data_IF_952120863247
#
_entry.id   IF_952120863247
#
_cell.length_a   1.000
_cell.length_b   1.000
_cell.length_c   1.000
_cell.angle_alpha   90.00
_cell.angle_beta   90.00
_cell.angle_gamma   90.00
#
_symmetry.space_group_name_H-M   'P 1'
#
loop_
_entity.id
_entity.type
_entity.pdbx_description
1 polymer ?
#
# COMPACT_ATOMS: atom_id res chain seq x y z
N UNK A 1 32.65 6.62 -9.39
CA UNK A 1 32.04 7.73 -9.26
C UNK A 1 30.54 7.65 -9.79
N UNK A 2 30.91 7.31 -11.05
CA UNK A 2 29.91 7.39 -11.83
C UNK A 2 28.87 6.67 -12.12
N UNK A 3 28.92 4.97 -11.66
CA UNK A 3 27.96 4.05 -11.05
C UNK A 3 27.16 4.75 -10.18
N UNK A 4 27.19 5.67 -9.13
CA UNK A 4 26.89 5.42 -8.34
C UNK A 4 25.61 6.88 -8.30
N UNK A 5 26.10 7.62 -9.46
CA UNK A 5 25.27 8.60 -9.44
C UNK A 5 24.32 7.85 -10.49
N UNK A 6 24.22 7.31 -11.37
CA UNK A 6 23.67 6.27 -12.11
C UNK A 6 22.29 5.54 -11.46
N UNK A 7 22.87 4.76 -9.97
CA UNK A 7 22.14 4.08 -9.36
C UNK A 7 21.06 5.27 -8.55
N UNK A 8 21.72 6.50 -7.97
CA UNK A 8 20.93 8.05 -7.47
C UNK A 8 19.83 8.33 -8.59
N UNK A 9 19.85 8.80 -9.69
CA UNK A 9 19.48 9.51 -10.74
C UNK A 9 18.06 8.65 -10.71
N UNK A 10 18.47 6.90 -11.34
CA UNK A 10 17.48 6.27 -11.20
C UNK A 10 16.43 5.34 -10.00
N UNK A 11 17.46 5.80 -9.21
CA UNK A 11 16.29 5.28 -7.50
C UNK A 11 15.18 6.78 -7.53
N UNK A 12 15.32 7.78 -7.79
CA UNK A 12 14.47 9.15 -7.94
C UNK A 12 13.91 9.13 -9.02
N UNK A 13 13.88 7.93 -9.94
CA UNK A 13 12.97 7.67 -10.92
C UNK A 13 11.60 6.50 -10.54
N UNK A 14 12.07 5.76 -9.78
CA UNK A 14 11.50 5.46 -9.11
C UNK A 14 10.85 5.99 -7.68
N UNK A 15 10.05 6.95 -8.14
CA UNK A 15 9.48 7.75 -7.25
C UNK A 15 8.03 7.61 -7.55
N UNK A 16 7.53 7.96 -5.98
CA UNK A 16 6.00 7.56 -5.65
C UNK A 16 5.14 7.43 -6.97
N UNK A 17 5.37 8.22 -7.86
CA UNK A 17 4.65 8.37 -9.03
C UNK A 17 4.62 7.18 -9.69
N UNK A 18 6.03 6.54 -9.89
CA UNK A 18 5.92 5.59 -10.58
C UNK A 18 5.86 3.96 -9.86
N UNK A 19 5.71 4.38 -8.41
CA UNK A 19 5.45 3.05 -7.51
C UNK A 19 3.71 3.33 -7.71
N UNK A 20 3.21 4.02 -7.06
CA UNK A 20 1.91 4.39 -7.56
C UNK A 20 1.12 3.82 -8.63
N UNK A 21 1.27 4.08 -9.91
CA UNK A 21 1.23 3.73 -11.56
C UNK A 21 1.72 2.02 -11.71
N UNK A 22 2.71 1.78 -11.02
CA UNK A 22 2.87 0.09 -11.16
C UNK A 22 2.06 -0.63 -10.24
N UNK A 23 1.37 0.13 -8.99
CA UNK A 23 0.71 -0.93 -8.26
C UNK A 23 -0.54 -0.57 -8.43
N UNK A 24 -0.53 0.65 -9.16
CA UNK A 24 -2.31 0.64 -9.85
C UNK A 24 -2.75 -0.27 -10.82
N UNK A 25 -1.53 -0.84 -11.81
CA UNK A 25 -1.03 -1.25 -12.81
C UNK A 25 -0.92 -2.80 -12.73
N UNK A 26 -0.05 -3.25 -11.79
CA UNK A 26 0.01 -5.01 -11.24
C UNK A 26 -1.11 -4.99 -9.98
N UNK A 27 -2.21 -5.47 -10.47
CA UNK A 27 -3.16 -5.75 -9.39
C UNK A 27 -3.55 -6.61 -8.92
N UNK A 28 -4.09 -6.38 -7.20
CA UNK A 28 -3.60 -7.30 -6.63
C UNK A 28 -5.11 -8.51 -6.75
N UNK A 29 -4.82 -9.95 -6.14
CA UNK A 29 -5.82 -10.82 -6.25
C UNK A 29 -7.19 -10.44 -6.22
N UNK A 30 -8.10 -10.74 -7.30
CA UNK A 30 -9.49 -10.93 -7.40
C UNK A 30 -9.98 -11.86 -6.60
N UNK A 31 -10.27 -12.31 -5.72
CA UNK A 31 -10.51 -13.45 -4.67
C UNK A 31 -8.92 -14.44 -4.09
N UNK A 32 -9.24 -14.73 -2.49
CA UNK A 32 -8.59 -15.41 -2.12
C UNK A 32 -8.16 -16.42 -2.76
N UNK A 33 -6.71 -16.39 -2.80
CA UNK A 33 -5.85 -17.75 -3.29
C UNK A 33 -5.27 -19.09 -2.10
N UNK A 34 -5.87 -18.65 -1.36
CA UNK A 34 -5.41 -19.60 -0.46
C UNK A 34 -3.99 -20.00 -0.58
N UNK A 35 -3.21 -18.73 -0.27
CA UNK A 35 -2.01 -18.74 -0.56
C UNK A 35 -1.50 -17.41 0.18
N UNK A 36 -0.24 -17.52 1.23
CA UNK A 36 0.50 -16.30 1.39
C UNK A 36 1.40 -15.79 0.40
N UNK A 37 1.59 -16.16 -0.41
CA UNK A 37 2.66 -15.22 -1.70
C UNK A 37 1.60 -15.10 -3.16
N UNK A 38 1.78 -13.69 -3.49
CA UNK A 38 1.00 -13.88 -4.59
C UNK A 38 2.51 -12.87 -5.93
N UNK A 39 2.42 -13.20 -7.07
CA UNK A 39 3.16 -12.55 -7.75
C UNK A 39 2.45 -12.47 -9.41
N UNK A 40 2.79 -11.03 -10.02
CA UNK A 40 2.08 -10.42 -11.11
C UNK A 40 3.38 -9.80 -11.76
N UNK A 41 3.74 -10.27 -12.56
CA UNK A 41 4.36 -9.75 -13.91
C UNK A 41 3.67 -8.58 -14.62
N UNK A 42 3.86 -7.63 -15.39
CA UNK A 42 3.49 -6.31 -16.38
C UNK A 42 4.46 -6.06 -16.84
N UNK A 43 4.63 -6.17 -18.30
CA UNK A 43 6.15 -5.72 -18.91
C UNK A 43 7.25 -6.05 -18.07
N UNK A 44 8.07 -4.96 -17.85
CA UNK A 44 8.78 -5.22 -16.93
C UNK A 44 9.44 -5.06 -15.93
N UNK A 45 8.33 -4.53 -15.19
CA UNK A 45 8.09 -5.18 -13.32
C UNK A 45 7.47 -5.75 -13.12
N UNK A 46 7.35 -6.57 -12.18
CA UNK A 46 6.77 -7.58 -11.34
C UNK A 46 6.94 -7.32 -9.74
N UNK A 47 5.22 -7.43 -9.36
CA UNK A 47 5.00 -7.30 -8.45
C UNK A 47 4.63 -8.70 -7.48
N UNK A 48 5.61 -8.59 -6.21
CA UNK A 48 5.24 -9.65 -5.38
C UNK A 48 4.82 -9.31 -4.17
N UNK A 49 3.79 -10.32 -3.76
CA UNK A 49 3.01 -10.17 -2.04
C UNK A 49 3.33 -10.58 -1.43
N UNK A 50 3.96 -10.68 0.23
CA UNK A 50 3.86 -11.66 0.82
C UNK A 50 2.80 -11.43 2.17
N UNK A 51 2.52 -12.31 2.79
CA UNK A 51 1.65 -12.05 3.75
C UNK A 51 1.79 -13.05 5.24
N UNK A 52 1.05 -12.37 6.10
CA UNK A 52 1.34 -13.46 7.57
C UNK A 52 0.46 -14.59 7.30
N UNK A 53 0.68 -16.04 7.54
CA UNK A 53 0.37 -17.37 7.08
C UNK A 53 -1.42 -17.18 8.43
N UNK A 54 -1.23 -16.18 9.40
CA UNK A 54 -2.58 -16.72 10.47
C UNK A 54 -3.14 -15.09 9.74
N UNK A 55 -2.95 -14.54 8.65
CA UNK A 55 -3.50 -13.28 8.28
C UNK A 55 -4.39 -13.56 6.55
N UNK A 56 -2.99 -13.76 5.83
CA UNK A 56 -3.58 -14.22 4.82
C UNK A 56 -3.14 -12.84 3.62
N UNK A 57 -3.14 -13.34 2.48
CA UNK A 57 -3.17 -12.07 1.37
C UNK A 57 -4.71 -11.56 1.25
N UNK A 58 -4.56 -9.85 0.79
CA UNK A 58 -5.14 -8.74 0.54
C UNK A 58 -5.77 -9.39 -0.82
N UNK A 59 -7.16 -9.15 -0.95
CA UNK A 59 -7.90 -9.61 -1.89
C UNK A 59 -9.09 -9.25 -2.55
N UNK A 60 -9.74 -8.82 -3.63
CA UNK A 60 -11.33 -8.53 -4.13
C UNK A 60 -11.23 -6.80 -3.83
N UNK A 61 -12.36 -5.97 -4.00
CA UNK A 61 -12.14 -4.96 -3.83
C UNK A 61 -11.65 -4.21 -3.27
N UNK A 62 -11.83 -3.98 -1.91
CA UNK A 62 -11.57 -3.56 -0.52
C UNK A 62 -10.36 -2.91 -0.99
N UNK A 63 -9.03 -3.88 -0.73
CA UNK A 63 -7.55 -3.97 -0.75
C UNK A 63 -7.64 -2.70 -1.52
N UNK A 64 -7.91 -2.74 -2.95
CA UNK A 64 -7.72 -2.34 -4.09
C UNK A 64 -7.70 -0.62 -4.20
N UNK A 65 -8.94 -0.53 -3.76
CA UNK A 65 -9.67 0.96 -3.16
C UNK A 65 -8.53 1.82 -2.60
N UNK A 66 -8.50 0.78 -1.24
CA UNK A 66 -7.68 1.26 0.02
C UNK A 66 -6.05 1.65 -0.80
N UNK A 67 -6.01 0.94 -1.65
CA UNK A 67 -4.25 0.77 -1.77
C UNK A 67 -4.22 2.10 -3.13
N UNK A 68 -5.21 2.46 -3.90
CA UNK A 68 -5.34 3.50 -4.83
C UNK A 68 -5.44 4.76 -4.18
N UNK A 69 -6.43 4.88 -2.43
CA UNK A 69 -6.59 6.15 -2.02
C UNK A 69 -5.39 5.89 -1.07
N UNK A 70 -4.47 5.31 -0.99
CA UNK A 70 -3.22 5.46 -0.20
C UNK A 70 -2.29 6.14 -1.27
N UNK A 71 -2.34 5.69 -2.36
CA UNK A 71 -1.56 6.06 -3.43
C UNK A 71 -1.86 7.78 -3.76
N UNK A 72 -2.74 8.32 -4.04
CA UNK A 72 -3.35 9.26 -4.09
C UNK A 72 -3.32 10.06 -3.27
N UNK A 73 -3.72 9.64 -1.81
CA UNK A 73 -3.08 10.71 -0.74
C UNK A 73 -2.13 10.84 -0.13
N UNK A 74 -0.87 9.77 -0.37
CA UNK A 74 0.55 9.98 -0.59
C UNK A 74 0.98 11.07 -1.53
N UNK A 75 0.41 10.94 -2.27
CA UNK A 75 0.93 11.96 -3.43
C UNK A 75 0.65 13.36 -3.32
N UNK A 76 -0.94 13.31 -2.72
CA UNK A 76 -1.42 14.96 -2.26
C UNK A 76 -0.96 15.29 -0.86
N UNK A 77 -0.79 14.71 -0.06
CA UNK A 77 -0.31 15.27 1.46
C UNK A 77 1.43 15.49 1.44
N UNK A 78 1.90 14.80 1.10
CA UNK A 78 3.75 14.66 0.71
C UNK A 78 4.03 14.32 2.30
N UNK A 79 2.63 13.71 3.36
CA UNK A 79 2.95 14.08 4.58
C UNK A 79 3.14 12.32 4.82
N UNK A 80 4.12 11.89 5.74
CA UNK A 80 4.08 10.29 6.47
C UNK A 80 3.12 9.96 7.56
N UNK A 81 2.00 10.53 7.50
CA UNK A 81 0.88 10.48 8.27
C UNK A 81 -0.85 10.43 7.11
N UNK A 82 -0.87 10.01 6.94
CA UNK A 82 -2.19 9.21 6.48
C UNK A 82 -3.33 8.94 7.29
N UNK A 83 -4.46 9.83 7.23
CA UNK A 83 -5.93 9.67 8.36
C UNK A 83 -6.83 9.09 6.68
N UNK A 84 -7.04 8.24 7.41
CA UNK A 84 -8.18 7.61 6.59
C UNK A 84 -9.80 7.76 7.44
N UNK A 85 -10.25 9.30 7.97
CA UNK A 85 -10.88 10.13 8.14
C UNK A 85 -11.34 10.04 9.85
N UNK A 86 -12.52 10.78 10.02
CA UNK A 86 -12.96 10.56 11.39
C UNK A 86 -13.43 9.59 11.97
N UNK A 87 -14.32 8.84 11.22
CA UNK A 87 -14.75 7.77 11.42
C UNK A 87 -15.32 6.71 10.52
N UNK A 88 -15.62 5.65 10.41
CA UNK A 88 -15.43 4.22 9.57
C UNK A 88 -16.78 4.98 8.49
N UNK A 89 -17.90 5.61 8.78
CA UNK A 89 -18.80 5.47 7.85
C UNK A 89 -18.65 6.92 7.10
N UNK A 90 -17.55 7.64 7.40
CA UNK A 90 -16.75 8.68 6.67
C UNK A 90 -16.15 8.05 5.27
N UNK A 91 -15.56 6.75 5.90
CA UNK A 91 -13.91 6.16 5.06
C UNK A 91 -15.28 5.42 3.96
N UNK A 92 -16.21 4.72 4.63
CA UNK A 92 -16.77 4.05 3.57
C UNK A 92 -17.69 4.79 2.24
N UNK A 93 -17.68 6.03 3.17
CA UNK A 93 -18.68 6.97 1.82
C UNK A 93 -17.45 7.24 0.78
N UNK A 94 -16.39 7.14 1.05
CA UNK A 94 -15.26 8.28 0.69
C UNK A 94 -14.53 6.83 -0.41
N UNK A 95 -14.90 5.61 0.24
CA UNK A 95 -14.71 4.58 -0.74
C UNK A 95 -16.28 4.19 -1.66
N UNK A 96 -17.19 4.73 -1.23
CA UNK A 96 -18.63 4.49 -2.23
C UNK A 96 -18.81 3.34 -1.75
N UNK A 97 -18.77 2.87 -0.21
CA UNK A 97 -19.22 1.19 0.19
C UNK A 97 -20.18 1.67 1.21
N UNK A 98 -21.41 0.41 0.83
CA UNK A 98 -22.63 0.54 1.55
C UNK A 98 -22.16 0.55 3.32
N UNK A 99 -22.84 1.47 4.14
CA UNK A 99 -22.85 1.13 5.57
C UNK A 99 -23.85 0.07 6.89
N UNK A 100 -23.08 -1.23 5.82
CA UNK A 100 -23.68 -2.22 6.62
C UNK A 100 -23.21 -3.17 7.24
N UNK A 101 -22.98 -3.58 8.34
CA UNK A 101 -22.35 -4.22 9.23
C UNK A 101 -21.55 -5.50 8.47
N UNK A 102 -21.59 -6.00 7.63
CA UNK A 102 -21.03 -7.12 6.77
C UNK A 102 -19.69 -6.10 5.86
N UNK A 103 -20.48 -5.40 5.28
CA UNK A 103 -19.04 -4.23 4.22
C UNK A 103 -18.39 -4.43 5.07
N UNK A 104 -18.90 -3.48 6.52
CA UNK A 104 -18.18 -2.75 7.45
C UNK A 104 -16.76 -4.28 8.05
N UNK A 105 -17.39 -5.53 8.49
CA UNK A 105 -16.52 -6.08 8.56
C UNK A 105 -15.33 -6.93 7.51
N UNK A 106 -15.89 -6.41 6.30
CA UNK A 106 -14.84 -7.03 4.93
C UNK A 106 -14.01 -6.19 5.12
N UNK A 107 -14.51 -4.90 5.28
CA UNK A 107 -12.98 -4.03 5.02
C UNK A 107 -12.43 -3.95 6.12
N UNK A 108 -12.67 -4.14 7.23
CA UNK A 108 -11.25 -4.12 8.66
C UNK A 108 -10.41 -5.20 7.98
N UNK A 109 -11.26 -6.80 7.75
CA UNK A 109 -10.69 -7.63 7.56
C UNK A 109 -9.36 -7.67 6.45
N UNK A 110 -9.76 -6.91 5.24
CA UNK A 110 -9.26 -6.41 3.63
C UNK A 110 -8.24 -5.51 3.99
N UNK A 111 -8.13 -4.77 5.13
CA UNK A 111 -7.17 -3.51 5.34
C UNK A 111 -6.30 -4.20 6.37
N UNK A 112 -6.61 -4.86 7.43
CA UNK A 112 -5.70 -5.76 8.18
C UNK A 112 -4.29 -6.32 7.38
N UNK A 113 -5.20 -7.03 6.34
CA UNK A 113 -4.40 -7.91 4.91
C UNK A 113 -3.59 -7.35 4.42
N UNK A 114 -4.09 -6.04 3.57
CA UNK A 114 -3.32 -5.18 2.96
C UNK A 114 -1.98 -4.47 4.07
N UNK A 115 -2.34 -3.78 5.24
CA UNK A 115 -1.56 -3.33 6.02
C UNK A 115 -0.41 -4.12 6.31
N UNK A 116 -0.62 -5.26 7.15
CA UNK A 116 0.31 -6.17 6.78
C UNK A 116 1.11 -7.05 6.20
N UNK A 117 0.63 -6.99 5.17
CA UNK A 117 1.56 -7.36 4.05
C UNK A 117 2.64 -6.60 3.42
N UNK A 118 3.60 -7.16 3.49
CA UNK A 118 5.05 -6.73 2.93
C UNK A 118 4.75 -6.94 0.89
N UNK A 119 4.98 -6.09 0.15
CA UNK A 119 5.17 -5.58 -1.32
C UNK A 119 6.30 -5.43 -1.59
N UNK A 120 6.63 -5.59 -2.62
CA UNK A 120 8.33 -5.80 -3.21
C UNK A 120 8.11 -5.66 -4.84
N UNK A 121 8.33 -4.83 -5.39
CA UNK A 121 8.58 -4.19 -6.92
C UNK A 121 9.42 -4.76 -7.42
N UNK A 122 9.73 -5.32 -8.75
CA UNK A 122 10.78 -5.71 -9.14
C UNK A 122 10.91 -5.00 -10.24
N UNK A 123 11.99 -4.14 -11.14
CA UNK A 123 12.00 -4.01 -12.54
C UNK A 123 13.20 -4.94 -13.31
N UNK A 124 12.99 -5.22 -14.22
CA UNK A 124 14.14 -5.90 -15.08
C UNK A 124 14.04 -5.42 -16.15
N UNK A 125 15.11 -4.72 -17.18
CA UNK A 125 15.42 -4.41 -18.46
C UNK A 125 16.84 -4.49 -18.86
N UNK A 126 16.85 -4.59 -19.93
CA UNK A 126 18.23 -5.54 -21.01
C UNK A 126 19.47 -5.36 -20.53
N UNK A 127 19.72 -4.40 -19.61
CA UNK A 127 20.91 -4.44 -18.50
C UNK A 127 20.98 -3.73 -16.96
N UNK A 128 20.02 -3.35 -16.23
CA UNK A 128 19.29 -3.39 -15.46
C UNK A 128 18.21 -4.30 -14.57
N UNK A 129 18.85 -4.55 -13.27
CA UNK A 129 17.96 -5.62 -12.55
C UNK A 129 17.62 -4.36 -11.25
N UNK A 130 16.65 -4.46 -10.58
CA UNK A 130 16.67 -4.26 -9.03
C UNK A 130 15.38 -4.25 -8.67
N UNK A 131 15.41 -4.12 -7.06
CA UNK A 131 13.98 -4.09 -7.05
C UNK A 131 13.74 -2.83 -5.54
N UNK A 132 13.01 -2.85 -4.90
CA UNK A 132 12.02 -2.02 -3.96
C UNK A 132 11.46 -2.61 -2.88
N UNK A 133 11.48 -2.75 -1.52
CA UNK A 133 10.67 -3.56 -0.68
C UNK A 133 9.64 -2.05 -0.45
N UNK A 134 8.50 -2.29 -0.18
CA UNK A 134 7.37 -1.49 0.04
C UNK A 134 6.74 -1.95 1.28
N UNK A 135 6.79 -1.39 2.08
CA UNK A 135 6.32 -1.65 3.88
C UNK A 135 5.54 -0.39 3.38
N UNK A 136 4.02 -0.90 3.51
CA UNK A 136 2.90 0.57 3.05
C UNK A 136 2.53 1.11 4.44
N UNK A 137 2.66 0.65 5.88
CA UNK A 137 2.91 1.12 6.82
C UNK A 137 4.49 0.44 8.01
N UNK A 138 4.72 1.45 8.37
CA UNK A 138 5.94 0.88 9.28
C UNK A 138 5.48 0.24 10.94
N UNK A 139 4.36 1.23 11.33
CA UNK A 139 3.89 0.51 12.83
C UNK A 139 2.06 0.11 12.60
N UNK A 140 0.95 -0.20 12.51
CA UNK A 140 -0.15 -0.67 12.44
C UNK A 140 -0.77 -0.59 14.19
N UNK A 141 -1.68 -0.57 13.81
CA UNK A 141 -3.17 -0.73 14.70
C UNK A 141 -4.18 -1.21 14.22
N UNK A 142 -4.58 -2.50 14.93
CA UNK A 142 -5.64 -2.22 14.76
C UNK A 142 -6.95 -1.49 14.66
N UNK A 143 -6.96 -1.29 13.24
CA UNK A 143 -8.35 -0.34 12.47
C UNK A 143 -9.93 -0.53 13.33
N UNK A 144 -10.06 0.66 13.87
CA UNK A 144 -11.39 0.60 14.24
C UNK A 144 -11.96 -0.28 15.29
N UNK A 145 -10.93 -0.38 16.02
CA UNK A 145 -11.75 -1.35 17.59
C UNK A 145 -11.58 0.35 18.31
N UNK A 146 -12.59 0.22 19.34
CA UNK A 146 -12.89 1.56 20.43
C UNK A 146 -11.82 0.74 21.00
N UNK A 147 -10.77 2.33 21.48
CA UNK A 147 -10.51 2.56 22.22
C UNK A 147 -10.68 3.59 23.33
N UNK A 148 -11.44 3.78 24.36
CA UNK A 148 -11.82 5.00 24.88
C UNK A 148 -12.60 6.15 24.27
N UNK A 149 -14.10 5.75 23.12
CA UNK A 149 -14.36 6.01 22.13
C UNK A 149 -14.04 6.80 21.28
N UNK A 150 -12.59 7.17 20.85
CA UNK A 150 -12.24 7.57 20.05
C UNK A 150 -11.38 6.62 19.03
N UNK A 151 -11.77 7.22 17.82
CA UNK A 151 -11.55 6.07 16.56
C UNK A 151 -10.13 6.44 16.18
N UNK A 152 -8.90 5.47 16.33
CA UNK A 152 -7.49 5.88 15.45
C UNK A 152 -7.70 5.17 13.94
N UNK A 153 -7.47 6.25 13.51
CA UNK A 153 -7.51 6.43 11.90
C UNK A 153 -6.91 6.65 10.97
N UNK A 154 -5.44 6.70 11.82
CA UNK A 154 -4.30 7.69 11.45
C UNK A 154 -2.98 6.09 11.01
N UNK A 155 -1.96 6.23 10.04
CA UNK A 155 -1.02 5.59 10.12
C UNK A 155 -0.28 6.03 9.38
N UNK A 156 1.72 5.76 9.93
CA UNK A 156 2.72 5.88 9.47
C UNK A 156 2.92 5.08 8.33
N UNK A 157 2.85 5.95 7.08
CA UNK A 157 3.52 5.55 6.13
C UNK A 157 5.43 4.98 6.33
N UNK A 158 5.69 4.06 5.93
CA UNK A 158 7.21 4.08 6.49
C UNK A 158 8.18 4.96 5.55
N UNK A 159 8.85 5.04 5.85
CA UNK A 159 10.17 6.29 5.41
C UNK A 159 10.25 5.89 3.93
N UNK A 160 9.87 4.42 3.44
CA UNK A 160 10.33 4.14 1.74
C UNK A 160 8.95 4.94 0.98
N UNK A 161 8.26 5.05 1.62
CA UNK A 161 7.11 5.15 0.82
C UNK A 161 6.69 6.93 1.13
N UNK A 162 6.96 7.10 2.12
CA UNK A 162 6.47 8.41 3.09
C UNK A 162 7.81 9.47 1.78
N UNK A 163 7.62 11.38 1.53
CA UNK A 163 8.30 11.90 1.35
C UNK A 163 9.16 12.50 1.61
N UNK A 164 10.03 12.33 2.24
CA UNK A 164 10.96 13.10 2.85
C UNK A 164 11.73 14.67 2.36
N UNK A 165 10.66 15.77 2.94
CA UNK A 165 11.24 17.02 2.50
C UNK A 165 12.43 16.94 2.35
N UNK A 166 13.28 17.20 1.33
CA UNK A 166 14.65 17.39 0.95
C UNK A 166 15.06 18.99 2.06
N UNK A 167 14.93 18.44 3.33
CA UNK A 167 15.52 19.65 3.65
C UNK A 167 17.09 20.52 3.15
N UNK A 168 16.94 21.25 2.38
CA UNK A 168 18.08 22.39 1.44
C UNK A 168 19.25 22.83 2.15
#
# INVERSE_FOLDING_TARGET
MIKSEVVKNNSDKLNLGFLSRSLAQIGLPHSNLDTNYFERTSGLVTLSITSHPKIGLPYGTYPRLLLAWICTEAVRTKNSTLNLGTNQTEFLKKLEIGNDGRSIALLKDQTNRLLSSLFRLEFTDKEIRGFKNLILVSEGFEFWCPNNGVWETQFKLSETFAITPQTS
#
